data_IF_362505928040
#
_entry.id   IF_362505928040
#
_cell.length_a   1.000
_cell.length_b   1.000
_cell.length_c   1.000
_cell.angle_alpha   90.00
_cell.angle_beta   90.00
_cell.angle_gamma   90.00
#
_symmetry.space_group_name_H-M   'P 1'
#
loop_
_entity.id
_entity.type
_entity.pdbx_description
1 polymer ?
#
# COMPACT_ATOMS: atom_id res chain seq x y z
N UNK A 1 16.64 -31.65 -55.58
CA UNK A 1 16.94 -30.43 -56.23
C UNK A 1 16.14 -29.58 -55.51
N UNK A 2 17.31 -28.65 -54.65
CA UNK A 2 17.19 -27.67 -53.53
C UNK A 2 16.68 -26.55 -54.10
N UNK A 3 15.41 -25.83 -54.04
CA UNK A 3 15.41 -24.40 -53.90
C UNK A 3 15.28 -23.49 -52.28
N UNK A 4 16.57 -22.35 -52.25
CA UNK A 4 16.73 -21.76 -50.98
C UNK A 4 16.55 -20.28 -51.55
N UNK A 5 15.56 -19.71 -50.64
CA UNK A 5 15.44 -18.33 -51.36
C UNK A 5 16.28 -17.36 -50.59
N UNK A 6 17.13 -16.96 -51.32
CA UNK A 6 18.39 -15.92 -51.39
C UNK A 6 17.41 -14.33 -50.25
N UNK A 7 17.01 -14.31 -49.32
CA UNK A 7 16.99 -12.57 -48.72
C UNK A 7 17.79 -11.64 -49.20
N UNK A 8 16.93 -10.30 -49.47
CA UNK A 8 18.09 -9.55 -49.78
C UNK A 8 17.53 -8.27 -48.49
N UNK A 9 19.05 -7.90 -47.93
CA UNK A 9 18.75 -7.09 -47.06
C UNK A 9 18.67 -5.61 -47.39
N UNK A 10 17.80 -4.45 -47.30
CA UNK A 10 17.59 -3.28 -47.40
C UNK A 10 18.14 -2.39 -46.57
N UNK A 11 19.57 -1.90 -46.65
CA UNK A 11 20.01 -0.97 -45.51
C UNK A 11 19.49 0.35 -45.90
N UNK A 12 18.95 0.98 -45.51
CA UNK A 12 18.54 2.27 -45.22
C UNK A 12 19.25 3.39 -44.63
N UNK A 13 20.17 4.07 -44.75
CA UNK A 13 20.60 5.25 -44.26
C UNK A 13 19.98 6.21 -44.19
N UNK A 14 19.52 6.74 -42.88
CA UNK A 14 18.99 8.07 -42.82
C UNK A 14 19.77 9.01 -42.33
N UNK A 15 20.21 10.14 -42.71
CA UNK A 15 20.74 11.64 -42.59
C UNK A 15 20.20 11.96 -41.97
N UNK A 16 20.95 12.61 -40.74
CA UNK A 16 20.28 13.64 -39.58
C UNK A 16 21.12 14.92 -40.02
N UNK A 17 20.05 15.80 -40.26
CA UNK A 17 20.31 17.44 -40.68
C UNK A 17 20.74 17.92 -39.21
N UNK A 18 21.62 18.71 -38.65
CA UNK A 18 22.28 19.07 -37.35
C UNK A 18 21.68 20.51 -37.96
N UNK A 19 20.60 21.23 -37.29
CA UNK A 19 20.20 22.57 -37.61
C UNK A 19 20.33 23.29 -35.96
N UNK A 20 21.29 24.55 -36.10
CA UNK A 20 21.90 25.09 -35.25
C UNK A 20 21.53 26.78 -35.06
N UNK A 21 20.32 27.28 -33.87
CA UNK A 21 20.43 28.68 -34.12
C UNK A 21 19.76 28.16 -32.79
N UNK A 22 20.29 28.82 -31.89
CA UNK A 22 20.35 30.82 -31.59
C UNK A 22 19.76 30.97 -30.18
N UNK A 23 20.76 31.46 -29.77
CA UNK A 23 20.80 31.89 -27.71
C UNK A 23 19.33 33.10 -27.54
N UNK A 24 19.19 33.00 -26.35
CA UNK A 24 18.21 34.35 -25.96
C UNK A 24 18.47 34.30 -24.17
N UNK A 25 19.68 34.94 -23.54
CA UNK A 25 19.55 35.33 -22.56
C UNK A 25 18.61 36.29 -21.94
N UNK A 26 17.63 35.85 -21.08
CA UNK A 26 17.49 37.05 -20.54
C UNK A 26 17.59 37.09 -18.71
N UNK A 27 18.03 37.82 -18.59
CA UNK A 27 18.74 38.64 -17.27
C UNK A 27 17.45 38.32 -15.94
N UNK A 28 18.37 38.27 -14.93
CA UNK A 28 18.19 38.99 -13.61
C UNK A 28 16.56 39.54 -13.65
N UNK A 29 16.06 39.46 -12.43
CA UNK A 29 15.40 40.07 -11.29
C UNK A 29 15.09 39.47 -10.20
N UNK A 30 15.85 39.82 -9.22
CA UNK A 30 15.39 40.76 -8.07
C UNK A 30 14.46 39.48 -6.98
N UNK A 31 14.58 38.92 -6.00
CA UNK A 31 14.46 38.77 -4.91
C UNK A 31 14.20 40.36 -3.48
N UNK A 32 13.19 40.46 -3.65
CA UNK A 32 13.06 41.16 -1.94
C UNK A 32 13.21 40.16 -1.09
N UNK A 33 13.68 40.61 0.10
CA UNK A 33 13.79 39.92 1.36
C UNK A 33 12.15 40.41 2.17
N UNK A 34 12.07 39.54 2.32
CA UNK A 34 10.55 39.92 3.56
C UNK A 34 11.33 39.33 4.77
N UNK A 35 11.21 40.75 5.69
CA UNK A 35 11.68 41.33 6.38
C UNK A 35 10.72 40.46 8.10
N UNK A 36 11.78 40.20 8.84
CA UNK A 36 11.52 38.99 10.22
C UNK A 36 10.66 39.84 10.95
N UNK A 37 9.38 39.43 11.36
CA UNK A 37 8.18 39.93 12.60
C UNK A 37 8.59 39.57 13.64
N UNK A 38 9.00 40.67 14.73
CA UNK A 38 9.66 40.43 15.91
C UNK A 38 8.19 39.48 17.09
N UNK A 39 9.00 39.13 17.30
CA UNK A 39 8.33 37.72 18.73
C UNK A 39 7.27 39.12 19.54
N UNK A 40 6.29 38.10 19.70
CA UNK A 40 5.32 38.53 20.78
C UNK A 40 6.16 38.25 22.25
N UNK A 41 5.55 38.71 23.67
CA UNK A 41 6.02 38.61 24.63
C UNK A 41 5.25 37.29 24.97
N UNK A 42 5.63 36.53 26.30
CA UNK A 42 5.03 35.33 26.83
C UNK A 42 5.13 35.81 28.46
N UNK A 43 3.49 35.54 28.10
CA UNK A 43 3.20 36.04 29.99
C UNK A 43 2.78 34.73 30.43
N UNK A 44 3.92 34.78 31.84
CA UNK A 44 3.31 33.74 32.47
C UNK A 44 2.08 33.97 33.40
N UNK A 45 1.40 32.84 33.38
CA UNK A 45 0.44 32.58 34.25
C UNK A 45 1.01 32.03 35.96
N UNK A 46 0.67 32.55 36.60
CA UNK A 46 0.89 31.98 38.51
C UNK A 46 0.00 30.72 38.67
N UNK A 47 0.39 29.75 39.48
CA UNK A 47 -0.31 28.61 39.60
C UNK A 47 -0.43 27.94 40.90
N UNK A 48 -1.43 27.59 40.82
CA UNK A 48 -3.37 27.51 41.51
C UNK A 48 -2.49 26.70 43.04
N UNK A 49 -3.52 27.89 44.42
CA UNK A 49 -2.93 27.09 45.54
C UNK A 49 -4.00 25.66 45.32
N UNK A 50 -3.28 25.04 46.50
CA UNK A 50 -3.69 23.79 46.88
C UNK A 50 -4.72 24.15 47.84
N UNK A 51 -5.85 23.44 47.92
CA UNK A 51 -7.16 23.73 49.03
C UNK A 51 -7.10 22.13 49.30
N UNK A 52 -6.73 22.13 51.02
CA UNK A 52 -7.13 20.82 51.59
C UNK A 52 -8.15 20.41 52.04
N UNK A 53 -8.81 18.97 51.69
CA UNK A 53 -9.57 18.41 52.42
C UNK A 53 -10.59 18.55 53.27
N UNK A 54 -11.51 17.51 53.34
CA UNK A 54 -11.78 16.83 54.43
C UNK A 54 -12.73 15.46 54.09
N UNK A 55 -12.40 14.40 54.33
CA UNK A 55 -12.83 13.11 54.25
C UNK A 55 -14.52 13.20 54.71
N UNK A 56 -15.05 11.73 54.21
CA UNK A 56 -16.46 11.57 54.36
C UNK A 56 -17.04 10.86 53.49
N UNK A 57 -17.66 9.66 53.81
CA UNK A 57 -18.38 8.18 53.62
C UNK A 57 -18.34 7.81 52.63
N UNK A 58 -17.67 6.15 52.69
CA UNK A 58 -17.91 4.88 52.22
C UNK A 58 -19.16 5.04 51.45
N UNK A 59 -20.07 5.15 50.99
CA UNK A 59 -21.01 4.31 50.38
C UNK A 59 -20.90 3.16 48.98
N UNK A 60 -20.78 1.57 49.54
CA UNK A 60 -20.59 0.61 48.88
C UNK A 60 -22.25 0.53 47.62
N UNK A 61 -21.78 1.28 46.61
CA UNK A 61 -22.93 0.26 46.06
C UNK A 61 -22.60 -0.79 45.13
N UNK A 62 -23.43 -1.75 44.34
CA UNK A 62 -22.98 -3.20 44.05
C UNK A 62 -22.35 -2.68 42.57
N UNK A 63 -20.96 -3.18 42.59
CA UNK A 63 -20.32 -2.93 41.06
C UNK A 63 -21.56 -4.08 40.20
N UNK A 64 -21.98 -3.42 39.13
CA UNK A 64 -22.53 -3.92 37.73
C UNK A 64 -21.32 -3.98 37.08
N UNK A 65 -20.99 -5.63 36.87
CA UNK A 65 -19.75 -6.03 35.96
C UNK A 65 -20.79 -5.97 34.38
N UNK A 66 -21.05 -4.80 33.81
CA UNK A 66 -21.29 -4.51 32.79
C UNK A 66 -19.57 -4.76 31.86
N UNK A 67 -19.30 -6.15 32.05
CA UNK A 67 -18.15 -6.14 30.83
C UNK A 67 -18.92 -6.32 29.85
N UNK A 68 -18.20 -5.63 28.52
CA UNK A 68 -18.68 -5.20 27.38
C UNK A 68 -18.25 -7.00 26.93
N UNK A 69 -19.30 -7.57 26.00
CA UNK A 69 -19.34 -8.83 25.58
C UNK A 69 -18.02 -9.16 24.81
N UNK A 70 -16.59 -9.96 25.17
CA UNK A 70 -16.12 -10.76 24.87
C UNK A 70 -16.38 -10.04 22.90
N UNK A 71 -15.38 -9.00 22.12
CA UNK A 71 -14.88 -8.85 20.92
C UNK A 71 -14.65 -10.34 20.08
N UNK A 72 -15.73 -10.25 19.40
CA UNK A 72 -15.53 -11.70 18.29
C UNK A 72 -14.66 -12.01 18.28
N UNK A 73 -14.02 -13.10 18.51
CA UNK A 73 -12.57 -13.62 18.19
C UNK A 73 -12.27 -13.23 16.83
N UNK A 74 -11.09 -12.10 16.13
CA UNK A 74 -10.83 -12.30 14.94
C UNK A 74 -10.18 -13.99 14.46
N UNK A 75 -11.05 -14.64 13.51
CA UNK A 75 -10.47 -15.91 13.27
C UNK A 75 -9.86 -15.82 11.74
N UNK A 76 -8.01 -16.62 11.50
CA UNK A 76 -7.65 -16.55 11.02
C UNK A 76 -8.23 -16.87 8.92
N UNK A 77 -8.02 -16.76 8.17
CA UNK A 77 -8.49 -16.32 7.12
C UNK A 77 -7.26 -16.80 5.98
N UNK A 78 -7.73 -17.61 5.17
CA UNK A 78 -6.72 -18.19 3.91
C UNK A 78 -7.99 -18.35 2.62
N UNK A 79 -7.13 -17.36 1.57
CA UNK A 79 -7.67 -17.10 0.20
C UNK A 79 -7.33 -17.83 -0.92
N UNK A 80 -7.25 -18.07 -1.64
CA UNK A 80 -6.79 -18.44 -3.28
C UNK A 80 -6.42 -16.90 -3.58
N UNK A 81 -5.39 -17.05 -4.46
CA UNK A 81 -5.03 -15.64 -5.56
C UNK A 81 -5.19 -16.67 -6.71
N UNK A 82 -5.89 -15.34 -7.76
CA UNK A 82 -6.19 -16.07 -9.25
C UNK A 82 -5.80 -14.98 -10.23
N UNK A 83 -4.97 -16.11 -11.20
CA UNK A 83 -4.57 -15.28 -12.27
C UNK A 83 -5.31 -14.11 -12.70
N UNK A 84 -4.75 -12.46 -12.79
CA UNK A 84 -5.26 -11.78 -14.17
C UNK A 84 -4.51 -11.44 -15.31
N UNK A 85 -5.12 -10.59 -16.42
CA UNK A 85 -3.78 -10.14 -17.44
C UNK A 85 -3.16 -11.11 -18.38
N UNK A 86 -3.62 -12.52 -18.43
CA UNK A 86 -3.62 -13.18 -18.88
C UNK A 86 -1.88 -14.12 -18.44
N UNK A 87 -1.78 -13.58 -16.84
CA UNK A 87 -0.64 -14.11 -16.10
C UNK A 87 -0.86 -15.85 -16.10
N UNK A 88 -0.21 -16.32 -15.05
CA UNK A 88 -0.09 -17.95 -14.91
C UNK A 88 0.01 -18.19 -13.25
N UNK A 89 -0.35 -16.94 -12.86
CA UNK A 89 -0.22 -16.87 -11.44
C UNK A 89 -1.10 -17.24 -10.28
N UNK A 90 -0.35 -17.87 -9.19
CA UNK A 90 -1.53 -18.95 -8.62
C UNK A 90 -0.95 -18.87 -7.02
N UNK A 91 -1.93 -19.11 -6.25
CA UNK A 91 -1.01 -19.38 -4.85
C UNK A 91 -2.16 -18.71 -3.64
N UNK A 92 -2.09 -18.74 -2.72
CA UNK A 92 -2.45 -18.42 -1.67
C UNK A 92 -2.22 -17.13 -0.47
N UNK A 93 -3.11 -16.43 -0.30
CA UNK A 93 -3.05 -15.27 0.62
C UNK A 93 -3.59 -15.51 2.60
N UNK A 94 -3.09 -15.86 3.68
CA UNK A 94 -3.16 -16.02 4.41
C UNK A 94 -3.15 -14.89 5.62
N UNK A 95 -4.36 -14.85 6.31
CA UNK A 95 -4.21 -13.77 7.18
C UNK A 95 -4.74 -13.80 8.68
N UNK A 96 -4.02 -13.46 9.07
CA UNK A 96 -3.90 -14.14 11.09
C UNK A 96 -3.80 -12.62 11.33
N UNK A 97 -5.20 -12.61 12.81
CA UNK A 97 -4.87 -11.54 13.84
C UNK A 97 -3.54 -11.87 14.54
N UNK A 98 -3.30 -10.46 14.86
CA UNK A 98 -1.82 -10.63 15.31
C UNK A 98 -2.01 -9.59 16.65
N UNK A 99 -0.80 -9.75 17.44
CA UNK A 99 -1.13 -8.24 19.13
C UNK A 99 -1.53 -6.99 18.58
N UNK A 100 -1.25 -6.33 17.45
CA UNK A 100 -1.07 -5.16 17.19
C UNK A 100 -1.54 -5.17 15.56
N UNK A 101 -2.01 -5.73 14.72
CA UNK A 101 -2.90 -5.57 13.65
C UNK A 101 -2.99 -6.88 13.03
N UNK A 102 -2.81 -7.36 11.66
CA UNK A 102 -3.07 -8.60 10.87
C UNK A 102 -1.25 -8.96 10.20
N UNK A 103 -1.32 -9.94 10.53
CA UNK A 103 -0.28 -10.60 10.13
C UNK A 103 -0.98 -11.50 8.37
N UNK A 104 -0.08 -11.64 7.23
CA UNK A 104 -0.36 -11.35 6.10
C UNK A 104 0.86 -12.44 5.94
N UNK A 105 0.56 -13.93 5.09
CA UNK A 105 2.00 -14.47 4.69
C UNK A 105 0.98 -14.83 3.17
N UNK A 106 1.65 -14.82 2.29
CA UNK A 106 1.59 -14.33 0.48
C UNK A 106 2.58 -15.92 -0.30
N UNK A 107 2.02 -16.59 -0.58
CA UNK A 107 2.67 -17.94 -1.14
C UNK A 107 2.02 -17.65 -2.44
N UNK A 108 2.86 -17.75 -3.66
CA UNK A 108 2.35 -18.04 -5.08
C UNK A 108 3.42 -18.43 -5.86
N UNK A 109 3.13 -19.36 -6.87
CA UNK A 109 3.63 -20.10 -8.29
C UNK A 109 3.47 -19.36 -9.52
N UNK A 110 4.47 -19.75 -10.44
CA UNK A 110 4.08 -19.15 -11.68
C UNK A 110 4.20 -17.41 -12.30
N UNK A 111 4.64 -17.06 -11.58
CA UNK A 111 4.70 -15.63 -11.43
C UNK A 111 6.33 -15.25 -12.06
N UNK A 112 6.53 -14.17 -13.14
CA UNK A 112 7.58 -14.07 -13.58
C UNK A 112 8.55 -13.68 -12.41
N UNK A 113 10.01 -14.73 -12.50
CA UNK A 113 11.02 -13.68 -11.58
C UNK A 113 10.97 -11.97 -11.67
N UNK A 114 11.60 -11.81 -10.23
CA UNK A 114 12.11 -10.27 -9.90
C UNK A 114 10.72 -10.35 -8.84
N UNK A 115 10.57 -8.86 -8.90
CA UNK A 115 10.12 -8.37 -7.17
C UNK A 115 8.39 -7.71 -7.94
N UNK A 116 7.61 -7.93 -7.48
CA UNK A 116 6.73 -7.66 -7.60
C UNK A 116 5.38 -6.91 -6.45
N UNK A 117 4.98 -5.96 -7.03
CA UNK A 117 4.00 -5.08 -6.12
C UNK A 117 3.13 -5.75 -5.03
N UNK A 118 2.97 -5.48 -4.47
CA UNK A 118 1.58 -6.83 -3.43
C UNK A 118 0.89 -5.09 -2.75
N UNK A 119 -0.66 -5.18 -3.29
CA UNK A 119 -1.56 -4.05 -2.18
C UNK A 119 -2.91 -4.70 -1.98
N UNK A 120 -3.20 -4.30 -0.46
CA UNK A 120 -4.54 -4.29 -0.62
C UNK A 120 -5.04 -3.56 -1.30
N UNK A 121 -6.52 -3.89 -2.37
CA UNK A 121 -7.38 -2.71 -2.88
C UNK A 121 -8.50 -2.54 -2.31
N UNK A 122 -9.35 -1.77 -2.44
CA UNK A 122 -10.83 -1.67 -2.15
C UNK A 122 -11.97 -1.79 -2.08
N UNK A 123 -12.03 -3.44 -3.11
CA UNK A 123 -12.99 -4.36 -3.02
C UNK A 123 -12.54 -5.20 -3.28
N UNK A 124 -13.19 -6.39 -2.49
CA UNK A 124 -13.11 -7.34 -2.48
C UNK A 124 -13.88 -8.25 -4.25
N UNK A 125 -13.32 -7.57 -4.96
CA UNK A 125 -14.17 -8.20 -6.91
C UNK A 125 -12.86 -8.01 -7.81
N UNK A 126 -12.83 -9.55 -7.86
CA UNK A 126 -11.89 -9.55 -8.93
C UNK A 126 -12.58 -10.55 -10.07
N UNK A 127 -13.75 -10.02 -10.39
CA UNK A 127 -14.47 -10.18 -11.86
C UNK A 127 -13.65 -9.72 -12.66
N UNK A 128 -13.22 -8.41 -12.82
CA UNK A 128 -12.31 -7.99 -14.31
C UNK A 128 -11.28 -8.81 -14.61
N UNK A 129 -10.81 -9.00 -15.84
CA UNK A 129 -9.86 -10.06 -16.12
C UNK A 129 -8.19 -9.13 -16.09
N UNK A 130 -8.74 -7.89 -15.95
CA UNK A 130 -7.71 -7.37 -16.10
C UNK A 130 -7.17 -6.85 -14.39
N UNK A 131 -8.37 -7.18 -13.25
CA UNK A 131 -8.16 -6.73 -11.72
C UNK A 131 -8.78 -5.47 -11.72
N UNK A 132 -9.35 -4.93 -12.34
CA UNK A 132 -9.58 -3.54 -11.83
C UNK A 132 -10.26 -2.90 -11.26
N UNK A 133 -11.72 -4.48 -11.02
CA UNK A 133 -12.74 -4.18 -10.12
C UNK A 133 -12.20 -4.30 -8.58
N UNK A 134 -11.16 -4.46 -8.34
CA UNK A 134 -10.69 -4.61 -7.22
C UNK A 134 -10.48 -2.67 -6.47
N UNK A 135 -10.90 -1.66 -7.73
CA UNK A 135 -10.33 0.00 -7.33
C UNK A 135 -8.87 -0.08 -7.24
N UNK A 136 -8.63 1.31 -6.19
CA UNK A 136 -7.38 1.49 -6.11
C UNK A 136 -6.97 0.72 -4.61
N UNK A 137 -6.02 1.55 -4.29
CA UNK A 137 -5.15 1.25 -3.08
C UNK A 137 -6.24 1.12 -1.87
N UNK A 138 -6.13 0.40 -1.20
CA UNK A 138 -6.96 0.23 0.07
C UNK A 138 -6.45 1.21 1.23
N UNK A 139 -6.83 3.01 1.26
CA UNK A 139 -6.58 3.58 1.83
C UNK A 139 -7.04 4.50 2.76
N UNK A 140 -7.38 3.96 4.14
CA UNK A 140 -8.83 4.62 5.03
C UNK A 140 -8.35 5.66 5.77
N UNK A 141 -6.43 5.89 5.64
CA UNK A 141 -6.43 7.49 6.53
C UNK A 141 -6.09 8.38 5.26
N UNK A 142 -5.97 8.29 4.06
CA UNK A 142 -5.63 9.19 2.80
C UNK A 142 -4.16 9.44 3.21
N UNK A 143 -3.58 8.62 3.49
CA UNK A 143 -1.85 8.92 2.79
C UNK A 143 -1.54 8.68 1.82
N UNK A 144 -0.47 9.46 1.24
CA UNK A 144 0.58 8.95 -0.11
C UNK A 144 1.21 7.43 -0.09
N UNK A 145 0.64 6.94 -1.11
CA UNK A 145 1.57 6.03 -1.45
C UNK A 145 3.11 5.71 -0.75
N UNK A 146 3.67 4.89 -0.27
CA UNK A 146 4.87 4.01 0.31
C UNK A 146 5.25 2.69 0.58
N UNK A 147 6.39 2.68 0.85
CA UNK A 147 6.87 1.11 0.68
C UNK A 147 6.82 0.87 2.23
N UNK A 148 7.07 -0.11 2.77
CA UNK A 148 6.67 -0.65 4.37
C UNK A 148 7.47 0.18 5.13
N UNK A 149 8.61 0.37 4.56
CA UNK A 149 9.96 1.62 5.58
C UNK A 149 9.15 2.84 5.70
N UNK A 150 8.36 3.22 4.69
CA UNK A 150 7.65 4.42 4.93
C UNK A 150 6.94 5.08 6.28
N UNK A 151 7.33 5.71 6.78
CA UNK A 151 6.64 6.37 7.90
C UNK A 151 4.95 6.51 8.13
N UNK A 152 4.17 7.10 6.99
CA UNK A 152 2.81 6.78 6.48
C UNK A 152 2.65 6.35 5.26
N UNK A 153 2.04 6.01 4.80
CA UNK A 153 1.64 5.12 3.48
C UNK A 153 0.12 4.52 3.55
N UNK A 154 -0.30 4.31 2.41
CA UNK A 154 -1.51 3.71 2.08
C UNK A 154 -1.72 2.00 3.21
N UNK A 155 -2.44 1.72 3.93
CA UNK A 155 -2.37 0.58 4.80
C UNK A 155 -2.35 -0.08 3.94
N UNK A 156 -2.99 -0.47 2.60
CA UNK A 156 -2.73 -1.10 1.81
C UNK A 156 -1.86 -1.35 1.16
N UNK A 157 -0.78 -1.22 1.33
CA UNK A 157 0.59 -1.22 0.73
C UNK A 157 1.78 -2.03 1.22
N UNK A 158 1.33 -3.41 1.20
CA UNK A 158 2.60 -4.29 1.43
C UNK A 158 3.62 -4.82 0.90
N UNK A 159 4.31 -3.49 0.11
CA UNK A 159 5.52 -3.55 -0.53
C UNK A 159 5.50 -4.75 -1.53
N UNK A 160 7.11 -5.52 -1.69
CA UNK A 160 7.50 -6.27 -2.91
C UNK A 160 7.52 -8.07 -2.36
N UNK A 161 6.68 -8.45 -3.20
CA UNK A 161 6.66 -10.30 -3.11
C UNK A 161 7.97 -10.69 -4.27
N UNK A 162 8.87 -10.90 -3.20
CA UNK A 162 10.08 -11.55 -4.39
C UNK A 162 10.01 -12.88 -5.07
N UNK A 163 10.28 -12.54 -6.34
CA UNK A 163 9.53 -13.99 -7.02
C UNK A 163 11.36 -14.83 -7.36
N UNK A 164 11.77 -16.02 -7.32
CA UNK A 164 12.83 -16.89 -7.56
C UNK A 164 12.23 -17.18 -9.03
N UNK A 165 13.62 -18.15 -9.80
CA UNK A 165 13.84 -18.30 -10.91
C UNK A 165 12.55 -19.40 -11.17
N UNK A 166 12.57 -20.06 -10.31
CA UNK A 166 11.47 -21.31 -10.31
C UNK A 166 10.26 -20.56 -10.39
N UNK A 167 9.78 -19.41 -10.75
CA UNK A 167 8.40 -18.38 -10.08
C UNK A 167 7.74 -19.17 -9.36
N UNK A 168 8.34 -19.54 -8.06
CA UNK A 168 7.93 -19.01 -6.68
C UNK A 168 8.10 -17.70 -6.09
N UNK A 169 7.66 -17.25 -5.39
CA UNK A 169 7.17 -16.56 -4.25
C UNK A 169 6.65 -16.64 -3.32
N UNK A 170 7.47 -15.47 -2.10
CA UNK A 170 7.05 -15.60 -1.00
C UNK A 170 7.24 -14.45 -0.25
N UNK A 171 6.22 -14.00 0.70
CA UNK A 171 5.76 -12.83 1.46
C UNK A 171 5.46 -12.43 2.98
N UNK A 172 6.21 -12.04 3.64
CA UNK A 172 5.44 -12.51 5.21
C UNK A 172 5.28 -10.71 5.52
N UNK A 173 4.26 -9.98 6.02
CA UNK A 173 4.39 -8.93 6.56
C UNK A 173 3.31 -8.70 7.66
N UNK A 174 3.68 -7.88 8.90
CA UNK A 174 2.53 -7.51 9.67
C UNK A 174 2.14 -5.82 9.03
N UNK A 175 0.97 -6.10 9.24
CA UNK A 175 0.53 -4.64 9.05
C UNK A 175 -0.28 -4.10 10.12
N UNK A 176 0.28 -3.06 10.98
CA UNK A 176 0.05 -2.74 12.05
C UNK A 176 -0.96 -1.85 12.05
N UNK A 177 -2.09 -1.59 13.14
CA UNK A 177 -3.45 -0.97 12.92
C UNK A 177 -4.34 -1.48 11.70
N UNK A 178 -4.01 -2.70 11.30
CA UNK A 178 -5.24 -3.57 10.37
C UNK A 178 -6.26 -4.54 11.74
N UNK A 179 -7.11 -5.01 10.58
CA UNK A 179 -8.26 -5.75 11.49
C UNK A 179 -8.83 -6.53 10.77
N UNK A 180 -9.21 -8.21 10.66
CA UNK A 180 -10.42 -8.92 10.18
C UNK A 180 -11.76 -8.44 10.99
N UNK A 181 -12.34 -7.42 11.51
CA UNK A 181 -13.59 -7.19 11.72
C UNK A 181 -14.01 -6.55 10.69
N UNK A 182 -15.46 -7.28 10.34
CA UNK A 182 -16.06 -6.83 9.56
C UNK A 182 -16.76 -5.55 10.26
N UNK A 183 -16.87 -4.41 9.31
CA UNK A 183 -17.22 -3.03 9.63
C UNK A 183 -16.11 -2.05 10.03
N UNK A 184 -15.18 -2.82 10.47
CA UNK A 184 -14.34 -1.43 10.66
C UNK A 184 -13.71 -0.77 9.72
N UNK A 185 -13.26 0.64 10.00
CA UNK A 185 -12.25 1.39 8.85
C UNK A 185 -11.42 0.56 8.69
N UNK A 186 -10.45 0.09 9.48
CA UNK A 186 -9.31 -0.36 8.98
C UNK A 186 -9.23 -2.21 8.61
N UNK A 187 -10.34 -2.47 8.29
CA UNK A 187 -10.31 -3.61 8.37
C UNK A 187 -10.23 -4.61 6.58
N UNK A 188 -9.84 -5.03 6.85
CA UNK A 188 -9.55 -5.90 5.27
C UNK A 188 -10.49 -6.72 4.86
N UNK A 189 -11.19 -7.38 5.50
CA UNK A 189 -12.06 -7.78 5.33
C UNK A 189 -13.36 -6.79 3.89
N UNK A 190 -13.26 -8.02 3.09
CA UNK A 190 -14.26 -6.62 2.34
C UNK A 190 -13.16 -6.19 0.99
N UNK A 191 -11.90 -7.03 1.32
CA UNK A 191 -10.99 -5.82 0.11
C UNK A 191 -10.56 -6.88 -0.78
N UNK A 192 -9.71 -6.52 -1.83
CA UNK A 192 -9.13 -7.57 -2.71
C UNK A 192 -7.91 -7.00 -2.23
N UNK A 193 -6.88 -8.49 -2.28
CA UNK A 193 -5.50 -8.33 -2.66
C UNK A 193 -4.90 -8.51 -3.63
N UNK A 194 -4.40 -8.06 -4.32
CA UNK A 194 -4.15 -7.44 -5.83
C UNK A 194 -2.00 -7.76 -5.74
N UNK A 195 -1.22 -8.83 -6.56
CA UNK A 195 -0.13 -8.61 -6.97
C UNK A 195 -0.40 -8.07 -8.19
N UNK A 196 1.11 -7.70 -8.51
CA UNK A 196 1.75 -6.44 -9.93
C UNK A 196 2.67 -6.99 -10.55
N UNK A 197 2.52 -6.71 -11.76
CA UNK A 197 3.25 -7.64 -13.01
C UNK A 197 4.68 -7.02 -12.77
N UNK A 198 5.54 -5.42 -12.00
CA UNK A 198 6.34 -5.38 -11.67
C UNK A 198 6.41 -4.92 -10.09
N UNK A 199 7.85 -4.19 -9.73
CA UNK A 199 8.44 -3.51 -8.57
C UNK A 199 7.55 -2.48 -8.45
N UNK A 200 7.03 -2.50 -7.54
CA UNK A 200 7.04 -1.38 -6.51
C UNK A 200 7.85 -0.06 -6.63
N UNK A 201 8.28 1.12 -6.51
CA UNK A 201 9.45 2.00 -6.86
C UNK A 201 8.86 2.99 -5.84
N UNK A 202 7.93 2.75 -5.06
CA UNK A 202 7.57 3.84 -4.10
C UNK A 202 7.10 5.21 -4.27
N UNK A 203 7.36 5.54 -6.15
CA UNK A 203 6.46 6.59 -6.56
C UNK A 203 5.18 6.42 -6.76
N UNK A 204 4.20 8.04 -6.37
CA UNK A 204 3.12 8.25 -6.36
C UNK A 204 2.28 8.18 -7.83
N UNK A 205 1.11 7.70 -7.62
CA UNK A 205 0.38 7.64 -6.38
C UNK A 205 0.60 6.16 -6.46
N UNK A 206 1.09 5.00 -6.82
CA UNK A 206 0.87 3.74 -6.34
C UNK A 206 2.00 2.68 -7.44
N UNK A 207 3.23 3.19 -7.06
CA UNK A 207 4.77 2.70 -6.74
C UNK A 207 4.65 2.30 -8.35
N UNK A 208 4.19 2.41 -9.51
CA UNK A 208 4.50 2.02 -11.26
C UNK A 208 4.84 1.09 -11.04
N UNK A 209 3.88 0.38 -10.45
CA UNK A 209 3.81 -1.78 -10.58
C UNK A 209 3.14 -2.28 -11.67
N UNK A 210 2.78 -1.67 -12.66
CA UNK A 210 2.48 -2.39 -13.80
C UNK A 210 0.74 -3.21 -13.62
N UNK A 211 0.91 -4.29 -14.38
CA UNK A 211 -0.53 -4.96 -14.72
C UNK A 211 -0.72 -5.48 -13.37
N UNK A 212 -1.83 -5.97 -13.22
CA UNK A 212 -2.41 -6.58 -12.10
C UNK A 212 -2.85 -8.14 -12.38
N UNK A 213 -1.48 -8.84 -12.08
CA UNK A 213 -1.52 -10.08 -12.45
C UNK A 213 -1.63 -11.03 -11.38
N UNK A 214 -2.16 -11.24 -10.24
CA UNK A 214 -3.09 -12.07 -9.60
C UNK A 214 -4.09 -11.29 -8.61
N UNK A 215 -5.07 -11.73 -8.19
CA UNK A 215 -6.07 -11.15 -7.38
C UNK A 215 -6.61 -12.23 -6.71
N UNK A 216 -6.77 -11.75 -5.51
CA UNK A 216 -7.68 -12.36 -4.42
C UNK A 216 -9.04 -11.87 -3.70
N UNK A 217 -10.21 -12.26 -3.41
CA UNK A 217 -10.87 -11.94 -2.22
C UNK A 217 -10.82 -12.01 -1.40
N UNK A 218 -10.60 -11.03 -0.07
CA UNK A 218 -11.18 -11.47 1.16
C UNK A 218 -11.76 -11.30 1.69
N UNK A 219 -12.78 -12.66 1.83
CA UNK A 219 -14.34 -12.53 2.47
C UNK A 219 -14.25 -13.89 3.22
N UNK A 220 -14.78 -14.27 4.31
CA UNK A 220 -15.14 -15.66 4.62
C UNK A 220 -16.19 -16.15 3.90
#
# INVERSE_FOLDING_TARGET
>A
MSNSPTFAVSLLVSTVLFGACGGQQHSDSGMPATEAAPAAPVTTAPPPVVNSEPAAAVSSAPASADSPPPAAAELPLTVPIEARSGSKLAGTAKFEPSSNGVRITIDVTGAPKGKHGAHIHQNADCSSKDGKSAGDHFNPESHNHGLPAAEMRHLGDLGNLEVSKDGKGHLEITVVGASLKAGEKMSFLDRGLIIHEKVDDGSQPAGNAGARIGCAEIKH
#
